data_IF_262757318050
#
_entry.id   IF_262757318050
#
_cell.length_a   1.000
_cell.length_b   1.000
_cell.length_c   1.000
_cell.angle_alpha   90.00
_cell.angle_beta   90.00
_cell.angle_gamma   90.00
#
_symmetry.space_group_name_H-M   'P 1'
#
loop_
_entity.id
_entity.type
_entity.pdbx_description
1 polymer ?
#
# COMPACT_ATOMS: atom_id res chain seq x y z
N UNK A 1 -0.85 -13.01 -4.83
CA UNK A 1 -0.55 -13.32 -6.71
C UNK A 1 0.37 -11.95 -6.81
N UNK A 2 -0.41 -10.83 -6.43
CA UNK A 2 0.61 -9.49 -6.43
C UNK A 2 1.40 -8.95 -5.74
N UNK A 3 1.59 -9.25 -4.38
CA UNK A 3 2.62 -8.73 -3.78
C UNK A 3 3.86 -9.94 -3.74
N UNK A 4 3.43 -11.39 -4.01
CA UNK A 4 4.04 -11.85 -4.25
C UNK A 4 5.58 -11.33 -5.59
N UNK A 5 4.84 -11.37 -6.31
CA UNK A 5 5.30 -10.84 -7.93
C UNK A 5 6.17 -9.84 -7.63
N UNK A 6 5.64 -8.54 -6.76
CA UNK A 6 6.44 -7.13 -6.35
C UNK A 6 7.61 -7.49 -5.47
N UNK A 7 7.57 -8.57 -4.52
CA UNK A 7 8.73 -8.79 -3.21
C UNK A 7 9.89 -9.87 -4.60
N UNK A 8 9.35 -10.44 -5.06
CA UNK A 8 9.96 -11.38 -5.49
C UNK A 8 10.82 -10.77 -7.25
N UNK A 9 10.54 -9.72 -7.56
CA UNK A 9 11.19 -9.22 -8.96
C UNK A 9 11.86 -8.07 -8.35
N UNK A 10 11.61 -7.53 -7.16
CA UNK A 10 12.22 -6.46 -6.27
C UNK A 10 12.13 -4.97 -7.10
N UNK A 11 11.41 -4.80 -7.75
CA UNK A 11 10.89 -3.65 -8.54
C UNK A 11 9.19 -2.91 -8.88
N UNK A 12 9.47 -1.99 -8.38
CA UNK A 12 7.87 -1.26 -8.44
C UNK A 12 7.07 -1.12 -9.43
N UNK A 13 7.94 -1.11 -10.82
CA UNK A 13 7.37 -1.15 -11.96
C UNK A 13 7.90 -2.57 -12.58
N UNK A 14 7.45 -3.87 -12.69
CA UNK A 14 8.25 -4.87 -13.30
C UNK A 14 7.39 -4.99 -14.64
N UNK A 15 7.62 -3.97 -15.50
CA UNK A 15 6.82 -3.95 -16.99
C UNK A 15 7.02 -3.91 -17.72
N UNK A 16 6.87 -3.39 -18.94
CA UNK A 16 7.87 -2.91 -20.16
C UNK A 16 7.57 -1.75 -20.22
N UNK A 17 8.63 -0.84 -20.48
CA UNK A 17 8.25 0.87 -21.13
C UNK A 17 7.56 1.12 -21.31
N UNK A 18 6.97 0.54 -22.39
CA UNK A 18 5.95 0.74 -23.18
C UNK A 18 4.26 1.16 -22.30
N UNK A 19 4.65 0.13 -21.51
CA UNK A 19 3.21 -0.22 -20.70
C UNK A 19 3.43 1.02 -19.22
N UNK A 20 4.24 0.81 -18.70
CA UNK A 20 5.16 2.10 -17.91
C UNK A 20 6.02 2.26 -17.69
N UNK A 21 5.88 3.82 -18.63
CA UNK A 21 7.46 4.50 -18.71
C UNK A 21 8.59 4.57 -17.78
N UNK A 22 9.51 4.51 -17.31
CA UNK A 22 10.25 4.92 -16.20
C UNK A 22 11.34 5.76 -16.83
N UNK A 23 11.72 6.74 -15.94
CA UNK A 23 12.70 7.83 -16.68
C UNK A 23 13.80 6.89 -16.19
N UNK A 24 15.05 6.69 -16.97
CA UNK A 24 16.15 5.66 -16.92
C UNK A 24 17.28 6.61 -15.90
N UNK A 25 17.38 7.14 -15.76
CA UNK A 25 18.08 8.42 -14.54
C UNK A 25 17.57 7.58 -13.24
N UNK A 26 15.75 7.62 -13.08
CA UNK A 26 15.02 7.54 -11.58
C UNK A 26 14.62 5.83 -11.84
N UNK A 27 15.46 5.11 -12.47
CA UNK A 27 15.02 3.08 -12.61
C UNK A 27 15.63 2.51 -10.96
N UNK A 28 16.58 2.92 -10.55
CA UNK A 28 16.90 2.94 -9.56
C UNK A 28 15.91 3.03 -8.17
N UNK A 29 15.74 4.03 -8.38
CA UNK A 29 14.13 4.55 -6.98
C UNK A 29 13.39 3.52 -6.75
N UNK A 30 13.17 3.25 -8.16
CA UNK A 30 11.63 2.03 -7.87
C UNK A 30 12.33 0.57 -7.58
N UNK A 31 13.61 0.35 -7.38
CA UNK A 31 14.02 -0.72 -6.41
C UNK A 31 13.81 -1.33 -5.47
N UNK A 32 12.61 -2.43 -5.16
CA UNK A 32 12.63 -2.91 -3.27
C UNK A 32 13.50 -3.92 -3.19
N UNK A 33 14.88 -3.92 -3.46
CA UNK A 33 16.04 -4.57 -2.99
C UNK A 33 16.90 -4.23 -2.36
N UNK A 34 17.03 -4.10 -0.97
CA UNK A 34 16.51 -4.94 0.39
C UNK A 34 15.02 -4.69 0.03
N UNK A 35 13.92 -5.67 0.71
CA UNK A 35 12.72 -5.23 0.60
C UNK A 35 12.66 -4.79 1.94
N UNK A 36 11.57 -3.25 2.17
CA UNK A 36 11.49 -2.55 3.48
C UNK A 36 10.61 -3.10 4.41
N UNK A 37 10.22 -2.94 5.54
CA UNK A 37 9.35 -3.31 6.39
C UNK A 37 8.00 -3.36 5.97
N UNK A 38 7.69 -1.98 5.42
CA UNK A 38 6.90 -1.42 4.56
C UNK A 38 6.53 -1.28 3.17
N UNK A 39 5.92 -1.62 2.72
CA UNK A 39 5.47 -0.92 1.09
C UNK A 39 3.62 -0.62 1.11
N UNK A 40 3.91 0.44 1.26
CA UNK A 40 2.27 1.30 0.45
C UNK A 40 2.14 1.43 -0.95
N UNK A 41 0.97 -0.01 -1.36
CA UNK A 41 0.58 0.16 -2.64
C UNK A 41 -0.42 1.24 -2.79
N UNK A 42 -0.68 2.21 -2.81
CA UNK A 42 -1.91 3.44 -3.23
C UNK A 42 -2.33 3.39 -4.49
N UNK A 43 -3.22 1.98 -4.72
CA UNK A 43 -4.05 1.81 -5.73
C UNK A 43 -5.61 1.88 -6.15
N UNK A 44 -6.22 2.36 -7.03
CA UNK A 44 -7.70 2.46 -6.88
C UNK A 44 -8.20 1.38 -6.62
N UNK A 45 -7.10 0.12 -6.55
CA UNK A 45 -8.11 -1.58 -6.41
C UNK A 45 -8.60 -1.53 -5.39
N UNK A 46 -9.40 -2.45 -4.40
CA UNK A 46 -9.67 -3.00 -3.54
C UNK A 46 -8.74 -3.18 -2.44
N UNK A 47 -9.16 -2.54 -1.12
CA UNK A 47 -7.83 -2.30 0.03
C UNK A 47 -7.42 -4.03 0.27
N UNK A 48 -6.13 -3.77 0.64
CA UNK A 48 -5.69 -5.13 1.28
C UNK A 48 -4.46 -4.76 2.15
N UNK A 49 -4.46 -5.83 3.30
CA UNK A 49 -3.35 -5.94 3.90
C UNK A 49 -2.76 -7.28 3.73
N UNK A 50 -1.13 -7.60 3.63
CA UNK A 50 -0.93 -8.50 2.93
C UNK A 50 0.59 -8.49 3.76
N UNK A 51 0.81 -9.50 4.78
CA UNK A 51 2.68 -9.54 4.78
C UNK A 51 2.85 -11.05 4.08
N UNK A 52 4.17 -10.77 4.20
CA UNK A 52 5.38 -11.71 3.64
C UNK A 52 6.17 -11.50 3.98
N UNK A 53 6.99 -12.35 4.44
CA UNK A 53 8.17 -12.92 5.26
C UNK A 53 7.98 -11.79 6.48
N UNK A 54 9.06 -10.51 6.12
CA UNK A 54 9.45 -9.38 7.31
C UNK A 54 8.83 -8.05 6.46
N UNK A 55 8.11 -8.17 5.33
CA UNK A 55 7.73 -7.01 4.74
C UNK A 55 5.81 -7.18 4.79
N UNK A 56 5.69 -6.04 5.53
CA UNK A 56 4.37 -5.81 5.35
C UNK A 56 3.98 -4.87 3.77
N UNK A 57 2.83 -5.95 3.04
CA UNK A 57 2.24 -4.74 1.98
C UNK A 57 0.80 -4.16 2.17
N UNK A 58 0.81 -3.18 1.96
CA UNK A 58 -0.47 -2.64 2.26
C UNK A 58 -0.91 -1.98 1.34
N UNK A 59 -2.41 -1.74 0.48
CA UNK A 59 -2.96 -0.74 -0.04
C UNK A 59 -4.23 -0.18 0.57
N UNK A 60 -4.51 0.70 1.07
CA UNK A 60 -4.94 1.88 1.79
C UNK A 60 -6.92 1.96 0.64
N UNK A 61 -6.61 1.20 -0.69
CA UNK A 61 -7.58 1.48 -1.71
C UNK A 61 -7.60 3.69 -1.66
N UNK A 62 -9.05 3.27 -2.67
CA UNK A 62 -9.43 4.93 -2.69
C UNK A 62 -10.44 5.57 -1.71
N UNK A 63 -9.78 6.32 -1.16
CA UNK A 63 -10.23 7.44 -0.24
C UNK A 63 -11.75 8.08 -0.30
N UNK A 64 -11.53 8.34 -1.72
CA UNK A 64 -13.21 9.27 -2.41
C UNK A 64 -14.23 8.15 -2.09
N UNK A 65 -13.97 5.97 -2.54
CA UNK A 65 -14.81 5.44 -3.10
C UNK A 65 -14.61 4.30 -1.85
N UNK A 66 -14.21 4.76 -1.07
CA UNK A 66 -14.32 3.78 0.23
C UNK A 66 -14.61 4.43 1.29
N UNK A 67 -15.33 4.91 1.25
CA UNK A 67 -15.89 5.76 2.62
C UNK A 67 -14.76 6.43 3.80
N UNK A 68 -14.36 6.69 2.58
CA UNK A 68 -13.05 8.09 3.63
C UNK A 68 -12.31 7.22 4.42
N UNK A 69 -12.36 5.87 3.69
CA UNK A 69 -11.23 4.83 4.53
C UNK A 69 -9.63 5.41 4.42
N UNK A 70 -9.03 5.24 5.46
CA UNK A 70 -7.47 5.08 5.46
C UNK A 70 -6.52 4.31 6.14
N UNK A 71 -5.55 4.16 6.07
CA UNK A 71 -4.87 3.01 7.01
C UNK A 71 -3.58 3.97 8.09
N UNK A 72 -3.33 3.39 9.15
CA UNK A 72 -2.68 4.23 9.95
C UNK A 72 -1.49 2.94 10.54
N UNK A 73 -0.69 3.62 9.72
CA UNK A 73 0.41 2.42 10.11
C UNK A 73 1.51 2.83 12.04
N UNK A 74 1.58 2.19 12.53
CA UNK A 74 2.27 2.35 14.02
C UNK A 74 3.66 1.63 13.77
N UNK A 75 5.00 2.73 13.58
CA UNK A 75 6.30 1.60 13.32
C UNK A 75 6.83 1.15 14.44
N UNK A 76 6.35 1.65 15.58
CA UNK A 76 7.04 0.90 16.80
C UNK A 76 6.29 -0.53 17.04
N UNK A 77 5.07 -0.68 16.53
CA UNK A 77 4.73 -1.80 16.65
C UNK A 77 4.15 -2.72 15.20
N UNK A 78 4.97 -2.59 13.88
CA UNK A 78 4.69 -2.31 12.64
C UNK A 78 3.29 -3.49 12.26
N UNK A 79 2.44 -2.68 13.30
CA UNK A 79 0.97 -2.83 12.79
C UNK A 79 0.50 -1.81 12.03
N UNK A 80 -0.39 -2.27 11.09
CA UNK A 80 -1.67 -1.31 10.42
C UNK A 80 -3.33 -1.40 10.94
N UNK A 81 -3.62 -0.45 11.47
CA UNK A 81 -5.07 -0.52 11.76
C UNK A 81 -6.07 0.52 10.58
N UNK A 82 -7.22 0.04 10.16
CA UNK A 82 -8.13 0.73 8.95
C UNK A 82 -8.80 1.54 9.95
N UNK A 83 -8.87 2.75 9.44
CA UNK A 83 -9.48 4.19 10.26
C UNK A 83 -10.60 4.52 9.26
N UNK A 84 -12.05 5.02 9.19
CA UNK A 84 -12.76 5.60 7.98
C UNK A 84 -13.12 6.93 8.97
N UNK A 85 -13.05 8.62 8.36
CA UNK A 85 -12.88 9.55 8.30
C UNK A 85 -14.66 9.62 9.00
N UNK A 86 -15.66 9.03 8.52
CA UNK A 86 -17.13 9.20 8.52
C UNK A 86 -17.49 10.10 10.30
N UNK A 87 -17.99 11.03 10.03
CA UNK A 87 -18.44 11.62 11.32
C UNK A 87 -20.29 11.05 12.12
N UNK A 88 -20.41 9.86 11.74
CA UNK A 88 -21.47 9.20 12.09
C UNK A 88 -21.18 8.31 13.64
N UNK A 89 -20.50 9.27 14.48
CA UNK A 89 -20.18 8.37 15.63
C UNK A 89 -20.86 9.73 16.81
N UNK A 90 -21.74 10.53 16.16
CA UNK A 90 -22.36 11.61 17.34
C UNK A 90 -23.46 11.70 17.13
N UNK A 91 -24.47 10.49 17.78
CA UNK A 91 -26.06 10.81 17.93
C UNK A 91 -25.83 10.34 19.17
N UNK A 92 -25.99 10.86 20.68
CA UNK A 92 -25.37 10.54 21.66
C UNK A 92 -27.18 9.86 22.04
N UNK A 93 -27.25 8.57 22.69
CA UNK A 93 -27.97 7.80 23.19
C UNK A 93 -29.07 8.76 24.31
N UNK A 94 -30.48 8.77 23.55
CA UNK A 94 -31.43 8.97 24.64
C UNK A 94 -31.68 8.19 25.63
#
# INVERSE_FOLDING_TARGET
>A
MFCHTIASVGHLSPLPLHISPVIWQMDSYLTLYPLPDLVVIADKFEHFHYQLENTLFVNPGSFARTDLNFYVYYPALRTVEVCSADQKATEAPE
#
